data_IF_649282744268
#
_entry.id   IF_649282744268
#
_cell.length_a   1.000
_cell.length_b   1.000
_cell.length_c   1.000
_cell.angle_alpha   90.00
_cell.angle_beta   90.00
_cell.angle_gamma   90.00
#
_symmetry.space_group_name_H-M   'P 1'
#
loop_
_entity.id
_entity.type
_entity.pdbx_description
1 polymer ?
#
# COMPACT_ATOMS: atom_id res chain seq x y z
N UNK A 1 31.38 47.23 -37.82
CA UNK A 1 30.59 45.96 -37.41
C UNK A 1 31.36 44.51 -36.90
N UNK A 2 30.95 44.55 -38.86
CA UNK A 2 31.38 42.90 -39.30
C UNK A 2 32.41 42.17 -38.46
N UNK A 3 33.54 42.83 -38.69
CA UNK A 3 34.88 41.94 -37.72
C UNK A 3 34.52 41.80 -36.48
N UNK A 4 34.01 42.28 -35.64
CA UNK A 4 33.59 42.41 -34.26
C UNK A 4 33.05 41.25 -33.77
N UNK A 5 31.84 41.22 -34.56
CA UNK A 5 30.81 39.94 -34.31
C UNK A 5 31.60 38.45 -34.92
N UNK A 6 32.20 38.46 -35.70
CA UNK A 6 32.90 37.32 -36.26
C UNK A 6 33.53 36.51 -34.88
N UNK A 7 34.81 37.53 -34.58
CA UNK A 7 35.28 37.45 -33.23
C UNK A 7 34.73 36.76 -32.10
N UNK A 8 33.59 37.63 -31.85
CA UNK A 8 32.61 36.90 -30.54
C UNK A 8 32.15 35.48 -31.07
N UNK A 9 31.40 35.28 -32.29
CA UNK A 9 30.93 34.15 -32.56
C UNK A 9 32.17 32.68 -32.49
N UNK A 10 33.57 32.69 -32.89
CA UNK A 10 34.31 32.17 -32.93
C UNK A 10 34.94 32.13 -31.57
N UNK A 11 34.54 33.19 -30.54
CA UNK A 11 35.10 32.79 -29.07
C UNK A 11 34.19 31.99 -28.23
N UNK A 12 32.89 32.13 -28.99
CA UNK A 12 31.66 31.46 -28.18
C UNK A 12 31.81 30.12 -28.27
N UNK A 13 32.16 29.63 -29.93
CA UNK A 13 31.95 28.38 -30.45
C UNK A 13 33.54 27.67 -29.64
N UNK A 14 34.80 28.13 -29.49
CA UNK A 14 36.00 27.65 -29.28
C UNK A 14 35.60 27.47 -27.78
N UNK A 15 34.58 28.15 -26.80
CA UNK A 15 34.10 28.05 -25.52
C UNK A 15 33.35 26.81 -25.15
N UNK A 16 32.08 26.62 -26.54
CA UNK A 16 31.05 25.45 -26.50
C UNK A 16 32.45 24.41 -26.36
N UNK A 17 33.37 24.37 -26.95
CA UNK A 17 33.81 23.04 -27.48
C UNK A 17 34.93 22.47 -26.65
N UNK A 18 35.13 23.68 -25.91
CA UNK A 18 36.16 23.24 -24.26
C UNK A 18 34.93 22.85 -23.29
N UNK A 19 34.18 22.75 -22.88
CA UNK A 19 32.85 22.90 -22.00
C UNK A 19 32.51 21.18 -22.23
N UNK A 20 32.96 20.52 -23.70
CA UNK A 20 33.07 19.05 -24.34
C UNK A 20 33.62 18.16 -23.62
N UNK A 21 34.88 18.64 -23.45
CA UNK A 21 36.23 17.55 -22.98
C UNK A 21 36.73 17.45 -22.11
N UNK A 22 36.41 16.81 -21.02
CA UNK A 22 36.63 16.31 -19.99
C UNK A 22 35.49 15.08 -19.46
N UNK A 23 34.89 13.59 -20.25
CA UNK A 23 34.44 12.71 -19.70
C UNK A 23 35.90 12.22 -19.22
N UNK A 24 35.93 11.67 -18.11
CA UNK A 24 37.17 11.03 -17.88
C UNK A 24 36.83 9.74 -18.49
N UNK A 25 37.98 9.51 -19.62
CA UNK A 25 38.08 7.90 -20.00
C UNK A 25 38.04 7.04 -19.08
N UNK A 26 37.24 6.63 -19.00
CA UNK A 26 37.31 5.17 -17.76
C UNK A 26 37.76 4.21 -18.29
N UNK A 27 38.86 3.55 -17.60
CA UNK A 27 39.89 2.53 -18.05
C UNK A 27 38.63 0.84 -18.89
N UNK A 28 38.90 1.58 -20.57
CA UNK A 28 37.71 0.03 -20.99
C UNK A 28 38.58 -1.25 -20.86
N UNK A 29 39.37 -1.90 -19.41
CA UNK A 29 39.53 -2.84 -19.35
C UNK A 29 39.93 -3.54 -18.05
N UNK A 30 38.32 -3.18 -17.37
CA UNK A 30 37.80 -3.53 -16.58
C UNK A 30 36.29 -3.66 -16.85
N UNK A 31 35.94 -4.94 -16.42
CA UNK A 31 34.75 -5.18 -16.65
C UNK A 31 33.78 -4.59 -15.18
N UNK A 32 33.26 -3.49 -15.94
CA UNK A 32 32.35 -2.29 -15.14
C UNK A 32 31.04 -3.40 -14.97
N UNK A 33 30.94 -4.00 -13.84
CA UNK A 33 30.14 -4.91 -12.99
C UNK A 33 29.10 -3.39 -13.16
N UNK A 34 27.78 -3.68 -13.52
CA UNK A 34 26.62 -3.00 -13.80
C UNK A 34 26.06 -2.93 -12.10
N UNK A 35 25.74 -1.84 -11.79
CA UNK A 35 25.42 -1.83 -10.39
C UNK A 35 23.83 -2.17 -10.40
N UNK A 36 23.56 -3.20 -9.62
CA UNK A 36 22.42 -3.94 -9.19
C UNK A 36 21.56 -3.37 -8.10
N UNK A 37 19.96 -3.83 -8.06
CA UNK A 37 19.77 -3.49 -7.20
C UNK A 37 18.59 -4.71 -6.50
N UNK A 38 18.97 -4.72 -4.81
CA UNK A 38 18.13 -5.46 -4.14
C UNK A 38 16.75 -5.11 -3.15
N UNK A 39 15.68 -4.90 -3.55
CA UNK A 39 14.47 -4.69 -2.10
C UNK A 39 14.17 -5.94 -1.62
N UNK A 40 14.33 -5.71 -0.32
CA UNK A 40 13.49 -6.66 0.15
C UNK A 40 12.56 -6.21 0.94
N UNK A 41 11.14 -6.58 1.34
CA UNK A 41 10.12 -6.13 1.66
C UNK A 41 9.77 -7.37 2.81
N UNK A 42 9.73 -7.24 3.86
CA UNK A 42 9.39 -7.85 5.15
C UNK A 42 7.77 -7.74 5.74
N UNK A 43 7.23 -8.85 6.02
CA UNK A 43 5.89 -8.61 7.06
C UNK A 43 6.15 -8.32 8.15
N UNK A 44 5.30 -7.48 8.80
CA UNK A 44 5.21 -7.36 10.18
C UNK A 44 6.66 -6.94 10.82
N UNK A 45 7.79 -6.56 10.43
CA UNK A 45 9.51 -6.63 10.55
C UNK A 45 9.48 -5.04 11.24
N UNK A 46 9.48 -5.60 12.85
CA UNK A 46 10.32 -4.14 13.24
C UNK A 46 11.29 -4.62 14.05
N UNK A 47 12.16 -2.91 14.69
CA UNK A 47 13.09 -3.13 15.10
C UNK A 47 13.10 -3.94 16.21
N UNK A 48 12.07 -4.29 16.94
CA UNK A 48 12.58 -5.49 17.79
C UNK A 48 12.59 -6.89 17.55
N UNK A 49 11.99 -7.34 16.32
CA UNK A 49 12.22 -8.49 15.37
C UNK A 49 13.70 -8.29 15.24
N UNK A 50 14.29 -7.58 14.21
CA UNK A 50 15.37 -7.13 14.34
C UNK A 50 16.75 -7.76 15.14
N UNK A 51 16.52 -7.32 16.36
CA UNK A 51 17.20 -7.87 17.58
C UNK A 51 16.90 -8.99 18.17
N UNK A 52 15.63 -9.63 18.35
CA UNK A 52 15.65 -10.67 18.68
C UNK A 52 15.41 -12.23 17.69
N UNK A 53 15.54 -11.65 16.54
CA UNK A 53 15.13 -13.27 15.58
C UNK A 53 16.30 -13.64 15.18
N UNK A 54 18.11 -13.08 16.04
CA UNK A 54 19.02 -13.43 15.15
C UNK A 54 19.53 -13.71 13.68
N UNK A 55 19.38 -12.17 13.20
CA UNK A 55 19.16 -12.04 11.93
C UNK A 55 20.46 -11.24 11.50
N UNK A 56 21.75 -11.74 11.92
CA UNK A 56 23.02 -11.29 11.75
C UNK A 56 23.45 -9.82 10.88
N UNK A 57 23.23 -10.71 9.68
CA UNK A 57 23.02 -10.19 8.37
C UNK A 57 22.61 -8.73 8.02
N UNK A 58 21.23 -8.96 7.98
CA UNK A 58 20.34 -8.08 8.42
C UNK A 58 20.55 -6.71 9.19
N UNK A 59 21.01 -7.38 10.65
CA UNK A 59 21.27 -6.29 11.55
C UNK A 59 22.78 -5.84 11.21
N UNK A 60 23.50 -6.38 10.65
CA UNK A 60 24.94 -5.86 9.90
C UNK A 60 24.54 -4.62 9.05
N UNK A 61 23.99 -5.12 7.45
CA UNK A 61 22.90 -3.70 6.64
C UNK A 61 22.48 -2.91 7.46
N UNK A 62 21.39 -2.86 8.91
CA UNK A 62 21.10 -2.08 9.70
C UNK A 62 21.68 -1.58 9.99
N UNK A 63 23.08 -1.84 10.77
CA UNK A 63 24.42 -0.91 11.67
C UNK A 63 25.10 -0.30 10.40
N UNK A 64 25.10 -0.65 9.12
CA UNK A 64 26.41 -0.88 8.18
C UNK A 64 25.80 0.83 7.68
N UNK A 65 24.78 0.75 7.45
CA UNK A 65 23.45 1.59 6.40
C UNK A 65 23.17 2.71 6.63
N UNK A 66 22.33 3.71 5.85
CA UNK A 66 21.26 4.15 6.33
C UNK A 66 19.81 3.64 6.41
N UNK A 67 19.47 4.02 8.43
CA UNK A 67 18.54 2.84 8.68
C UNK A 67 17.63 4.16 9.53
N UNK A 68 16.57 3.47 9.46
CA UNK A 68 15.57 3.94 10.58
C UNK A 68 14.31 3.32 10.76
N UNK A 69 13.20 3.71 11.31
CA UNK A 69 11.75 3.47 11.54
C UNK A 69 10.84 3.90 10.25
N UNK A 70 10.81 3.24 9.40
CA UNK A 70 9.39 3.45 8.63
C UNK A 70 7.84 3.72 9.38
N UNK A 71 7.09 4.88 9.10
CA UNK A 71 6.05 4.87 10.01
C UNK A 71 5.22 4.99 8.70
N UNK A 72 4.86 3.65 8.65
CA UNK A 72 3.43 3.24 7.30
C UNK A 72 2.12 3.03 8.16
N UNK A 73 1.46 3.33 7.09
CA UNK A 73 0.03 2.73 7.26
C UNK A 73 -0.04 0.96 7.39
N UNK A 74 -1.06 0.78 8.16
CA UNK A 74 -1.48 -0.80 8.37
C UNK A 74 -2.29 -1.42 7.08
N UNK A 75 -1.32 -1.15 6.01
CA UNK A 75 -1.78 -2.03 4.90
C UNK A 75 -1.35 -3.42 4.52
N UNK A 76 -1.91 -4.15 3.78
CA UNK A 76 -1.29 -5.86 3.80
C UNK A 76 -0.38 -5.77 2.92
N UNK A 77 0.61 -6.52 2.93
CA UNK A 77 1.74 -7.09 2.40
C UNK A 77 1.93 -5.98 1.24
N UNK A 78 0.87 -7.04 -0.06
CA UNK A 78 0.67 -6.60 -1.05
C UNK A 78 0.05 -4.74 -1.40
N UNK A 79 -0.61 -4.30 -0.74
CA UNK A 79 -0.80 -2.56 -0.99
C UNK A 79 -0.01 -2.21 -0.48
N UNK A 80 1.03 -2.63 0.89
CA UNK A 80 2.30 -1.73 0.86
C UNK A 80 3.54 -1.74 -0.59
N UNK A 81 3.73 -3.03 -0.84
CA UNK A 81 4.33 -3.27 -2.28
C UNK A 81 3.73 -2.18 -3.42
N UNK A 82 2.68 -2.22 -3.35
CA UNK A 82 1.54 -0.80 -4.60
C UNK A 82 2.17 -0.01 -4.30
N UNK A 83 1.96 0.42 -2.93
CA UNK A 83 2.40 1.92 -2.62
C UNK A 83 3.87 2.10 -2.88
N UNK A 84 4.40 1.26 -2.39
CA UNK A 84 5.89 1.38 -1.96
C UNK A 84 6.19 1.84 -3.25
N UNK A 85 6.53 0.92 -4.38
CA UNK A 85 7.12 0.73 -5.84
C UNK A 85 6.11 1.87 -6.96
N UNK A 86 4.90 2.35 -6.59
CA UNK A 86 4.10 3.06 -7.21
C UNK A 86 3.12 2.27 -8.14
N UNK A 87 2.86 1.41 -8.22
CA UNK A 87 2.67 0.45 -9.20
C UNK A 87 1.18 0.71 -9.69
N UNK A 88 0.66 1.36 -8.75
CA UNK A 88 -0.61 1.70 -8.84
C UNK A 88 -1.09 3.58 -8.86
N UNK A 89 -2.06 3.90 -9.47
CA UNK A 89 -2.12 5.45 -9.40
C UNK A 89 -1.19 6.77 -10.33
N UNK A 90 -0.32 5.85 -11.24
CA UNK A 90 0.76 6.81 -11.71
C UNK A 90 1.39 5.99 -13.19
N UNK A 91 1.56 6.59 -14.21
CA UNK A 91 1.92 6.72 -15.20
C UNK A 91 3.15 5.89 -15.77
N UNK A 92 4.11 6.27 -14.55
CA UNK A 92 5.40 5.36 -14.75
C UNK A 92 5.56 5.02 -12.90
N UNK A 93 5.49 3.56 -12.90
CA UNK A 93 5.69 2.81 -11.79
C UNK A 93 7.17 3.14 -11.99
N UNK A 94 7.73 2.40 -10.92
CA UNK A 94 9.69 2.29 -10.40
C UNK A 94 9.74 0.63 -11.25
N UNK A 95 9.56 -0.53 -11.08
CA UNK A 95 9.51 -1.28 -12.41
C UNK A 95 9.95 -1.25 -13.71
N UNK A 96 8.78 -0.50 -14.64
CA UNK A 96 8.50 0.50 -15.60
C UNK A 96 10.17 1.22 -15.71
N UNK A 97 10.24 2.40 -14.71
CA UNK A 97 11.10 3.14 -15.04
C UNK A 97 12.30 2.74 -15.15
N UNK A 98 13.01 1.53 -14.32
CA UNK A 98 13.93 1.09 -13.97
C UNK A 98 14.44 0.11 -15.21
N UNK A 99 13.58 -0.43 -16.28
CA UNK A 99 13.60 -0.84 -17.26
C UNK A 99 13.76 -0.11 -18.27
N UNK A 100 13.16 0.71 -18.37
CA UNK A 100 13.38 2.47 -19.46
C UNK A 100 15.12 2.32 -19.14
N UNK A 101 15.70 2.52 -17.77
CA UNK A 101 16.82 2.34 -18.10
C UNK A 101 18.04 1.25 -17.82
N UNK A 102 17.39 0.33 -18.10
CA UNK A 102 17.74 -0.75 -18.96
C UNK A 102 18.56 -2.17 -18.15
N UNK A 103 16.86 -2.13 -16.97
CA UNK A 103 17.05 -2.96 -15.91
C UNK A 103 16.24 -4.30 -15.96
N UNK A 104 16.69 -5.52 -15.73
CA UNK A 104 15.49 -6.17 -15.74
C UNK A 104 15.17 -6.70 -14.28
N UNK A 105 13.99 -6.31 -13.90
CA UNK A 105 13.51 -6.44 -12.43
C UNK A 105 12.62 -7.76 -12.71
N UNK A 106 13.12 -8.35 -11.35
CA UNK A 106 12.45 -9.94 -11.23
C UNK A 106 11.84 -9.42 -9.61
N UNK A 107 10.66 -9.86 -9.22
CA UNK A 107 10.10 -10.51 -8.46
C UNK A 107 9.86 -12.08 -7.75
N UNK A 108 9.45 -11.57 -6.30
CA UNK A 108 9.25 -12.88 -5.65
C UNK A 108 8.43 -12.60 -4.51
N UNK A 109 7.33 -13.50 -4.01
CA UNK A 109 6.50 -13.33 -2.64
C UNK A 109 5.54 -12.41 -3.01
N UNK A 110 5.11 -12.33 -4.28
CA UNK A 110 3.93 -11.28 -3.61
C UNK A 110 3.17 -11.26 -5.36
N UNK A 111 2.07 -10.94 -5.74
CA UNK A 111 1.21 -10.85 -6.99
C UNK A 111 1.38 -10.19 -7.62
N UNK A 112 2.29 -10.51 -8.98
CA UNK A 112 2.71 -9.68 -9.98
C UNK A 112 2.00 -9.53 -11.21
N UNK A 113 1.17 -10.37 -11.18
CA UNK A 113 0.46 -10.71 -12.39
C UNK A 113 -0.27 -9.39 -13.40
N UNK A 114 -0.69 -8.41 -12.71
CA UNK A 114 -1.39 -6.74 -13.09
C UNK A 114 -0.47 -6.06 -13.45
N UNK A 115 0.97 -6.23 -13.16
CA UNK A 115 2.36 -5.04 -13.46
C UNK A 115 3.07 -4.92 -14.05
N UNK A 116 3.83 -4.17 -14.88
CA UNK A 116 3.91 -3.89 -16.36
C UNK A 116 5.70 -3.22 -15.17
N UNK A 117 6.69 -4.24 -16.34
CA UNK A 117 7.94 -4.15 -15.44
C UNK A 117 8.34 -4.48 -14.88
N UNK A 118 7.71 -6.21 -14.47
CA UNK A 118 7.92 -7.34 -13.31
C UNK A 118 8.32 -8.33 -14.00
N UNK A 119 9.49 -8.95 -14.18
CA UNK A 119 9.61 -10.38 -14.53
C UNK A 119 9.38 -11.50 -13.40
N UNK A 120 8.88 -12.14 -13.01
CA UNK A 120 8.99 -12.99 -12.00
C UNK A 120 9.90 -14.44 -11.79
N UNK A 121 10.52 -14.41 -10.71
CA UNK A 121 11.67 -14.52 -10.53
C UNK A 121 11.59 -16.33 -10.01
N UNK A 122 11.75 -17.12 -10.86
CA UNK A 122 12.01 -18.53 -10.87
C UNK A 122 11.90 -19.05 -9.07
N UNK A 123 13.28 -18.74 -8.76
CA UNK A 123 13.85 -19.36 -7.82
C UNK A 123 14.72 -18.51 -7.43
N UNK A 124 15.07 -18.35 -5.08
CA UNK A 124 15.95 -17.33 -4.89
C UNK A 124 17.61 -17.66 -5.41
N UNK A 125 17.94 -18.89 -5.49
CA UNK A 125 19.12 -19.55 -6.63
C UNK A 125 19.02 -18.85 -8.18
N UNK A 126 18.41 -18.42 -9.12
CA UNK A 126 18.26 -18.29 -9.77
C UNK A 126 18.82 -16.41 -9.78
N UNK A 127 18.22 -15.82 -8.41
CA UNK A 127 18.86 -14.42 -8.21
C UNK A 127 20.16 -14.59 -7.63
N UNK A 128 20.61 -15.69 -7.07
CA UNK A 128 22.04 -16.07 -7.00
C UNK A 128 23.03 -15.97 -8.35
N UNK A 129 22.88 -16.57 -9.11
CA UNK A 129 23.44 -16.78 -10.33
C UNK A 129 23.25 -15.64 -11.13
N UNK A 130 22.96 -14.25 -10.76
CA UNK A 130 22.48 -13.26 -11.43
C UNK A 130 23.10 -12.17 -10.92
N UNK A 131 23.74 -12.29 -9.32
CA UNK A 131 24.78 -11.41 -8.84
C UNK A 131 26.16 -11.30 -9.40
N UNK A 132 26.24 -12.83 -10.15
CA UNK A 132 27.98 -12.19 -10.75
C UNK A 132 28.44 -11.75 -12.20
N UNK A 133 26.40 -11.38 -12.72
CA UNK A 133 26.15 -10.88 -14.25
C UNK A 133 26.56 -10.05 -14.51
N UNK A 134 27.05 -9.29 -15.83
CA UNK A 134 27.24 -7.89 -16.13
C UNK A 134 26.38 -7.25 -16.55
N UNK A 135 25.06 -8.18 -16.74
CA UNK A 135 23.60 -7.23 -16.86
C UNK A 135 23.13 -6.52 -15.36
N UNK A 136 22.71 -5.28 -16.25
CA UNK A 136 21.62 -4.66 -14.93
C UNK A 136 20.61 -5.36 -14.66
N UNK A 137 20.58 -5.85 -13.66
CA UNK A 137 19.65 -7.01 -12.67
C UNK A 137 19.33 -5.97 -11.62
N UNK A 138 17.86 -6.19 -11.18
CA UNK A 138 17.00 -5.68 -10.05
C UNK A 138 16.07 -6.91 -9.37
N UNK A 139 16.05 -6.37 -7.88
CA UNK A 139 15.11 -7.77 -7.57
C UNK A 139 14.55 -7.44 -6.00
N UNK A 140 13.36 -7.66 -6.44
CA UNK A 140 11.96 -7.36 -5.87
C UNK A 140 11.43 -8.43 -4.54
N UNK A 141 11.88 -8.61 -3.48
CA UNK A 141 11.58 -9.60 -2.77
C UNK A 141 10.25 -9.54 -1.82
N UNK A 142 9.25 -10.41 -1.71
CA UNK A 142 8.34 -10.01 -0.66
C UNK A 142 8.66 -11.21 0.54
N UNK A 143 8.67 -11.21 1.56
CA UNK A 143 8.64 -12.06 2.80
C UNK A 143 7.98 -11.55 3.39
N UNK A 144 6.49 -12.83 3.85
CA UNK A 144 5.09 -12.54 4.90
C UNK A 144 6.26 -13.14 6.23
N UNK A 145 5.25 -12.83 6.85
CA UNK A 145 5.40 -12.88 8.56
C UNK A 145 6.30 -14.19 8.45
N UNK A 146 6.92 -14.10 9.86
CA UNK A 146 8.24 -15.46 10.29
C UNK A 146 8.86 -16.13 8.74
N UNK A 147 9.00 -15.55 7.79
CA UNK A 147 9.90 -15.66 6.95
C UNK A 147 11.33 -14.45 6.90
N UNK A 148 11.67 -13.94 7.78
CA UNK A 148 13.05 -13.41 7.83
C UNK A 148 13.66 -14.15 7.86
N UNK A 149 14.08 -15.03 8.32
CA UNK A 149 15.42 -16.02 8.23
C UNK A 149 15.72 -15.96 6.57
N UNK A 150 14.72 -15.80 5.70
CA UNK A 150 14.80 -16.27 4.39
C UNK A 150 15.62 -15.01 3.49
N UNK A 151 14.96 -13.82 4.36
CA UNK A 151 15.51 -12.83 3.91
C UNK A 151 17.58 -12.31 4.44
N UNK A 152 17.51 -13.03 5.83
CA UNK A 152 18.87 -13.02 6.32
C UNK A 152 20.07 -13.90 5.38
N UNK A 153 19.27 -14.78 4.98
CA UNK A 153 20.40 -15.91 4.07
C UNK A 153 20.38 -14.75 2.54
N UNK A 154 19.25 -14.63 2.22
CA UNK A 154 19.50 -13.63 0.86
C UNK A 154 20.72 -12.58 0.85
N UNK A 155 20.74 -12.00 1.87
CA UNK A 155 21.45 -11.01 2.26
C UNK A 155 23.04 -11.52 2.54
N UNK A 156 23.49 -12.44 3.19
CA UNK A 156 24.14 -13.82 3.52
C UNK A 156 25.26 -14.11 2.13
N UNK A 157 23.78 -14.10 1.10
CA UNK A 157 25.03 -14.84 0.17
C UNK A 157 25.36 -13.19 -0.99
N UNK A 158 25.07 -12.22 -0.27
CA UNK A 158 25.62 -10.96 -1.32
C UNK A 158 26.90 -10.83 -0.48
N UNK A 159 26.79 -11.07 0.69
CA UNK A 159 28.27 -10.80 1.61
C UNK A 159 29.50 -12.08 1.27
N UNK A 160 28.78 -13.17 1.08
CA UNK A 160 29.77 -14.40 0.70
C UNK A 160 30.43 -14.14 -0.95
N UNK A 161 29.13 -13.39 -1.64
CA UNK A 161 29.36 -12.98 -3.34
C UNK A 161 30.84 -12.48 -3.14
N UNK A 162 30.68 -11.19 -2.32
CA UNK A 162 30.98 -9.57 -2.34
C UNK A 162 30.74 -9.15 -2.91
N UNK A 163 29.26 -8.89 -3.56
CA UNK A 163 28.79 -8.71 -4.50
C UNK A 163 27.92 -7.33 -4.02
N UNK A 164 27.96 -7.30 -2.35
CA UNK A 164 26.83 -6.21 -1.59
C UNK A 164 27.81 -4.86 -2.14
N UNK A 165 29.27 -4.48 -2.56
CA UNK A 165 29.44 -2.96 -2.66
C UNK A 165 28.72 -2.60 -4.25
N UNK A 166 28.57 -3.66 -5.38
CA UNK A 166 27.97 -3.18 -6.26
C UNK A 166 26.77 -3.50 -6.77
N UNK A 167 25.82 -3.97 -5.59
CA UNK A 167 24.09 -3.98 -5.10
C UNK A 167 24.14 -2.72 -4.30
N UNK A 168 22.67 -2.08 -4.53
CA UNK A 168 21.92 -1.22 -3.83
C UNK A 168 20.99 -2.47 -3.08
N UNK A 169 21.29 -2.66 -1.72
CA UNK A 169 20.42 -2.99 -0.79
C UNK A 169 19.50 -2.56 0.00
N UNK A 170 18.18 -2.52 -0.25
CA UNK A 170 17.23 -2.33 1.23
C UNK A 170 16.31 -3.27 1.72
N UNK A 171 16.28 -3.09 2.86
CA UNK A 171 15.59 -3.91 3.52
C UNK A 171 13.97 -2.89 4.32
N UNK A 172 13.02 -3.34 4.19
CA UNK A 172 11.76 -2.38 4.65
C UNK A 172 10.92 -3.64 5.33
N UNK A 173 10.39 -2.99 6.45
CA UNK A 173 9.57 -3.59 7.26
C UNK A 173 8.23 -2.99 6.80
N UNK A 174 7.21 -3.66 6.20
CA UNK A 174 5.89 -2.97 6.60
C UNK A 174 5.29 -3.27 7.75
N UNK A 175 4.61 -2.54 8.12
CA UNK A 175 3.46 -2.22 9.74
C UNK A 175 3.84 -0.63 10.16
N UNK A 176 3.25 -0.35 11.40
CA UNK A 176 2.89 0.55 11.95
C UNK A 176 4.56 1.27 12.29
N UNK A 177 5.36 0.36 12.61
CA UNK A 177 6.92 0.97 13.19
C UNK A 177 8.18 -0.23 12.17
N UNK A 178 8.04 -0.19 11.01
CA UNK A 178 8.66 -1.36 10.41
C UNK A 178 10.42 -0.69 10.49
N UNK A 179 11.43 -1.50 10.05
CA UNK A 179 12.62 -1.13 10.52
C UNK A 179 12.63 -0.98 8.81
N UNK A 180 13.71 0.61 8.98
CA UNK A 180 14.45 0.47 7.08
C UNK A 180 15.57 0.66 7.54
N UNK A 181 16.76 0.19 6.56
CA UNK A 181 18.16 0.06 6.18
C UNK A 181 18.12 0.21 4.27
N UNK A 182 19.15 0.78 4.26
CA UNK A 182 19.34 1.08 2.78
C UNK A 182 20.82 1.09 2.65
N UNK A 183 22.21 -0.09 2.10
CA UNK A 183 23.22 0.36 1.83
C UNK A 183 23.37 0.25 0.27
N UNK A 184 24.10 1.30 -0.19
CA UNK A 184 25.08 1.47 -1.35
C UNK A 184 25.93 2.15 -0.91
N UNK A 185 27.19 2.16 -2.36
CA UNK A 185 28.53 2.80 -2.19
C UNK A 185 28.36 4.81 -2.44
N UNK A 186 26.82 5.13 -3.19
CA UNK A 186 26.40 6.41 -2.86
C UNK A 186 25.37 7.46 -1.88
N UNK A 187 24.98 6.32 -0.75
CA UNK A 187 24.44 6.92 0.24
C UNK A 187 25.29 7.03 1.54
N UNK A 188 24.90 7.50 2.30
CA UNK A 188 25.43 7.58 3.51
C UNK A 188 25.24 6.60 4.62
N UNK A 189 26.98 6.16 5.00
CA UNK A 189 27.13 4.52 5.80
C UNK A 189 26.82 5.16 7.60
N UNK A 190 26.62 4.35 8.29
CA UNK A 190 26.71 4.46 9.78
C UNK A 190 25.18 5.48 10.08
N UNK A 191 24.37 6.07 9.41
CA UNK A 191 23.57 6.96 10.12
C UNK A 191 22.33 6.26 10.48
N UNK A 192 21.85 6.69 11.76
CA UNK A 192 20.61 6.20 11.98
C UNK A 192 19.52 7.35 12.21
N UNK A 193 18.86 7.17 11.82
CA UNK A 193 17.05 8.29 11.46
C UNK A 193 16.19 7.44 12.46
N UNK A 194 15.36 8.61 13.15
CA UNK A 194 14.74 8.14 13.82
C UNK A 194 13.41 7.60 13.44
N UNK A 195 12.63 8.55 12.40
CA UNK A 195 11.73 8.08 11.50
C UNK A 195 12.16 8.49 10.12
N UNK A 196 11.45 7.65 8.96
CA UNK A 196 11.44 7.46 7.64
C UNK A 196 10.09 7.79 6.90
N UNK A 197 9.59 8.36 6.11
CA UNK A 197 8.87 8.36 5.65
C UNK A 197 8.71 7.44 4.23
N UNK A 198 7.82 6.64 4.04
CA UNK A 198 7.90 5.37 3.05
C UNK A 198 7.85 6.07 1.95
N UNK A 199 7.15 7.08 1.36
CA UNK A 199 6.99 7.70 0.15
C UNK A 199 8.17 8.07 -0.72
N UNK A 200 9.11 8.60 0.77
CA UNK A 200 10.68 9.00 0.35
C UNK A 200 11.53 8.08 -0.47
N UNK A 201 11.32 6.50 -0.08
CA UNK A 201 12.44 5.56 -0.51
C UNK A 201 12.48 5.17 -1.27
N UNK A 202 11.44 5.36 -2.24
CA UNK A 202 11.75 4.61 -3.43
C UNK A 202 12.67 5.66 -4.49
N UNK A 203 11.56 7.03 -4.55
CA UNK A 203 12.82 8.22 -5.05
C UNK A 203 14.39 8.21 -4.81
N UNK A 204 14.60 8.15 -3.00
CA UNK A 204 16.25 7.83 -3.11
C UNK A 204 16.81 6.95 -3.66
N UNK A 205 16.26 5.46 -3.37
CA UNK A 205 16.65 4.47 -4.81
C UNK A 205 16.93 4.96 -6.05
N UNK A 206 16.05 5.12 -6.70
CA UNK A 206 16.26 5.77 -8.20
C UNK A 206 17.19 6.65 -8.31
N UNK A 207 17.15 7.40 -7.85
CA UNK A 207 18.56 8.73 -7.28
C UNK A 207 19.72 7.92 -7.44
N UNK A 208 19.64 6.85 -6.22
CA UNK A 208 21.18 5.84 -6.11
C UNK A 208 21.34 5.11 -7.44
N UNK A 209 20.61 4.72 -8.01
CA UNK A 209 20.91 3.67 -9.10
C UNK A 209 20.89 4.83 -10.74
N UNK A 210 20.58 5.93 -10.38
CA UNK A 210 21.08 6.73 -11.36
C UNK A 210 19.55 7.26 -12.31
N UNK A 211 18.70 6.80 -11.41
CA UNK A 211 17.65 6.62 -12.31
C UNK A 211 17.08 8.04 -12.06
N UNK A 212 16.47 9.12 -12.86
CA UNK A 212 15.78 9.98 -12.10
C UNK A 212 14.00 9.77 -11.82
N UNK A 213 13.69 10.06 -10.61
CA UNK A 213 12.26 9.51 -9.83
C UNK A 213 11.33 10.61 -10.27
N UNK A 214 9.80 10.61 -10.18
CA UNK A 214 9.08 11.21 -10.62
C UNK A 214 8.54 11.97 -9.64
N UNK A 215 8.32 13.15 -9.82
CA UNK A 215 7.74 14.20 -9.30
C UNK A 215 6.94 13.72 -8.09
N UNK A 216 5.85 13.20 -8.84
CA UNK A 216 4.76 12.42 -8.08
C UNK A 216 4.66 11.63 -6.75
N UNK A 217 6.19 11.02 -7.15
CA UNK A 217 6.32 9.63 -6.05
C UNK A 217 6.49 10.02 -5.14
N UNK A 218 6.53 11.22 -4.45
CA UNK A 218 7.12 11.75 -3.14
C UNK A 218 8.54 12.40 -2.70
N UNK A 219 8.97 13.24 -1.80
CA UNK A 219 10.16 13.84 -1.26
C UNK A 219 11.37 12.71 -1.77
N UNK A 220 12.47 13.03 -1.83
CA UNK A 220 14.04 12.46 -1.68
C UNK A 220 14.09 12.20 -0.24
N UNK A 221 14.77 11.51 0.29
CA UNK A 221 15.42 11.79 1.57
C UNK A 221 16.93 11.92 1.07
N UNK A 222 16.82 12.92 0.70
CA UNK A 222 18.69 13.93 0.90
C UNK A 222 19.27 13.42 1.69
N UNK A 223 19.32 13.20 2.63
CA UNK A 223 19.94 13.00 4.21
C UNK A 223 20.62 12.02 3.77
N UNK A 224 20.04 11.17 3.28
CA UNK A 224 20.62 9.88 2.96
C UNK A 224 21.34 9.91 1.73
N UNK A 225 21.64 10.85 0.14
CA UNK A 225 22.53 10.74 -0.56
C UNK A 225 23.69 11.44 0.15
N UNK A 226 25.15 10.94 -1.31
CA UNK A 226 26.06 11.36 -0.48
C UNK A 226 26.42 12.24 -1.47
N UNK A 227 26.54 13.99 -1.20
CA UNK A 227 26.73 14.73 -1.52
C UNK A 227 27.80 15.91 -0.91
N UNK A 228 29.33 15.64 -1.55
CA UNK A 228 30.57 16.68 -0.56
C UNK A 228 30.29 17.92 -0.61
N UNK A 229 30.67 18.75 0.16
CA UNK A 229 30.48 20.50 0.48
C UNK A 229 29.58 21.03 0.44
N UNK A 230 28.28 20.29 0.82
CA UNK A 230 26.91 20.39 0.60
C UNK A 230 26.23 21.10 1.85
N UNK A 231 27.45 20.66 3.49
CA UNK A 231 26.68 20.85 4.78
C UNK A 231 26.37 21.76 4.76
N UNK A 232 26.37 23.33 4.30
CA UNK A 232 25.60 24.59 5.08
C UNK A 232 24.39 24.40 4.41
N UNK A 233 24.37 24.58 2.93
CA UNK A 233 22.93 24.32 1.85
C UNK A 233 21.62 23.78 2.84
N UNK A 234 22.12 22.31 3.19
CA UNK A 234 21.44 21.64 3.91
C UNK A 234 20.79 20.98 5.21
N UNK A 235 21.67 22.52 5.57
CA UNK A 235 21.11 22.45 7.09
C UNK A 235 19.91 22.92 7.11
N UNK A 236 19.61 24.02 6.57
CA UNK A 236 18.46 24.83 6.20
C UNK A 236 17.41 23.87 5.46
N UNK A 237 17.54 22.77 4.66
CA UNK A 237 16.45 21.95 3.35
C UNK A 237 16.40 20.73 4.47
N UNK A 238 17.06 20.08 5.46
CA UNK A 238 17.16 18.94 6.66
C UNK A 238 16.48 19.07 7.46
N UNK A 239 16.36 20.79 7.91
CA UNK A 239 15.60 21.34 8.81
C UNK A 239 13.96 21.59 8.63
N UNK A 240 13.75 22.47 6.83
CA UNK A 240 12.75 22.09 6.42
C UNK A 240 11.69 20.55 6.31
N UNK A 241 12.89 19.52 5.94
CA UNK A 241 12.57 18.44 5.64
C UNK A 241 11.87 17.56 7.15
N UNK A 242 12.54 18.25 7.98
CA UNK A 242 12.28 17.78 9.42
C UNK A 242 10.95 18.17 9.78
N UNK A 243 10.04 19.83 9.47
CA UNK A 243 9.07 20.51 9.47
C UNK A 243 8.15 19.78 8.96
N UNK A 244 8.24 19.69 7.33
CA UNK A 244 7.55 19.22 6.37
C UNK A 244 7.06 17.30 7.11
N UNK A 245 8.30 17.04 7.81
CA UNK A 245 8.21 15.34 8.41
C UNK A 245 7.06 15.23 9.60
N UNK A 246 7.11 16.89 9.96
CA UNK A 246 6.50 16.46 11.58
C UNK A 246 5.28 17.22 10.89
N UNK A 247 4.81 17.65 10.06
CA UNK A 247 3.62 18.41 9.51
C UNK A 247 2.64 16.70 8.82
N UNK A 248 3.78 16.08 8.04
CA UNK A 248 3.08 14.90 7.10
C UNK A 248 2.32 14.11 8.41
N UNK A 249 3.27 13.83 9.38
CA UNK A 249 3.06 13.16 10.60
C UNK A 249 1.83 13.57 11.20
N UNK A 250 1.66 14.77 11.42
CA UNK A 250 0.94 15.33 11.53
C UNK A 250 -0.59 15.49 11.42
N UNK A 251 -0.76 15.31 9.73
CA UNK A 251 -1.69 14.88 9.26
C UNK A 251 -2.34 13.51 8.97
N UNK A 252 -0.86 12.22 9.16
CA UNK A 252 -1.30 11.09 8.85
C UNK A 252 -1.59 10.83 9.94
N UNK A 253 -1.74 11.19 11.47
CA UNK A 253 -2.48 10.58 12.23
C UNK A 253 -3.78 11.09 12.09
N UNK A 254 -4.03 13.27 12.04
CA UNK A 254 -5.43 13.37 11.76
C UNK A 254 -6.32 12.57 10.82
N UNK A 255 -5.79 12.09 9.52
CA UNK A 255 -5.99 11.18 8.97
C UNK A 255 -6.51 10.02 9.08
N UNK A 256 -5.50 9.35 10.17
CA UNK A 256 -6.00 7.89 10.46
C UNK A 256 -7.05 7.79 12.06
N UNK A 257 -7.23 8.98 12.49
CA UNK A 257 -8.18 9.48 13.37
C UNK A 257 -9.74 9.00 12.57
N UNK A 258 -9.77 10.02 11.67
CA UNK A 258 -10.86 9.92 10.19
C UNK A 258 -11.40 9.10 10.00
N UNK A 259 -10.08 8.11 9.32
CA UNK A 259 -10.85 6.79 9.04
C UNK A 259 -11.09 5.98 10.20
N UNK A 260 -10.54 6.21 11.48
CA UNK A 260 -11.45 5.42 12.69
C UNK A 260 -12.57 5.60 13.00
N UNK A 261 -12.91 7.23 12.68
CA UNK A 261 -14.07 7.70 12.81
C UNK A 261 -15.13 7.25 11.69
N UNK A 262 -14.89 6.80 10.92
CA UNK A 262 -15.60 6.41 9.49
C UNK A 262 -15.88 5.00 9.63
N UNK A 263 -14.93 3.85 9.92
CA UNK A 263 -15.37 3.09 10.57
C UNK A 263 -15.92 2.73 11.58
N UNK A 264 -15.75 3.68 12.69
CA UNK A 264 -17.39 3.92 13.44
C UNK A 264 -18.29 4.07 13.36
N UNK A 265 -18.54 4.99 12.46
CA UNK A 265 -19.92 5.03 11.54
C UNK A 265 -20.52 4.24 10.63
N UNK A 266 -19.63 3.34 10.11
CA UNK A 266 -20.06 2.46 9.62
C UNK A 266 -20.40 1.44 10.12
N UNK A 267 -19.97 1.10 11.77
CA UNK A 267 -20.35 -0.33 12.52
C UNK A 267 -21.72 0.42 12.90
N UNK A 268 -21.77 1.88 13.17
CA UNK A 268 -23.16 2.18 14.00
C UNK A 268 -24.23 1.96 13.15
N UNK A 269 -23.92 2.76 11.75
CA UNK A 269 -24.85 2.68 10.57
C UNK A 269 -25.36 0.96 10.22
N UNK A 270 -24.57 -0.13 10.27
CA UNK A 270 -24.91 -1.52 10.61
C UNK A 270 -26.06 -1.85 11.39
N UNK A 271 -25.72 -1.21 12.96
CA UNK A 271 -26.57 -1.31 13.89
C UNK A 271 -27.59 -1.19 13.96
N UNK A 272 -28.01 0.52 13.05
CA UNK A 272 -29.44 1.27 12.87
C UNK A 272 -29.99 0.67 11.89
N UNK A 273 -29.18 -0.47 11.17
CA UNK A 273 -29.61 -0.86 10.06
C UNK A 273 -30.44 -2.83 10.53
N UNK A 274 -29.67 -2.80 11.44
CA UNK A 274 -30.33 -4.71 11.99
C UNK A 274 -31.23 -4.20 12.68
N UNK A 275 -31.43 -2.38 13.62
CA UNK A 275 -32.48 -2.22 14.01
C UNK A 275 -33.56 -1.96 14.11
N UNK A 276 -33.70 -1.45 12.72
CA UNK A 276 -34.34 -1.29 11.51
C UNK A 276 -35.47 -2.61 10.97
N UNK A 277 -34.75 -3.40 10.32
CA UNK A 277 -35.12 -4.51 10.09
C UNK A 277 -35.60 -5.38 10.91
N UNK A 278 -35.34 -5.47 12.39
CA UNK A 278 -35.92 -5.78 13.85
C UNK A 278 -37.21 -5.25 13.95
N UNK A 279 -37.58 -4.05 13.72
CA UNK A 279 -38.67 -3.00 13.68
C UNK A 279 -39.47 -3.28 12.76
N UNK A 280 -38.97 -3.65 10.87
CA UNK A 280 -39.78 -4.05 10.31
C UNK A 280 -40.37 -5.24 10.17
N UNK A 281 -39.97 -6.19 10.77
CA UNK A 281 -40.25 -7.82 11.43
C UNK A 281 -41.33 -7.71 12.12
N UNK A 282 -41.15 -6.88 13.10
CA UNK A 282 -41.92 -6.68 13.82
C UNK A 282 -43.37 -5.79 13.46
N UNK A 283 -43.27 -4.76 13.09
CA UNK A 283 -44.50 -4.57 11.59
C UNK A 283 -44.88 -5.00 11.03
N UNK A 284 -44.91 -6.17 10.32
CA UNK A 284 -45.50 -6.82 9.22
C UNK A 284 -45.84 -8.28 10.52
N UNK A 285 -45.06 -8.61 11.34
CA UNK A 285 -45.86 -9.65 12.47
C UNK A 285 -47.17 -8.93 13.14
N UNK A 286 -47.25 -7.90 13.37
CA UNK A 286 -48.50 -7.33 13.92
C UNK A 286 -49.30 -6.84 12.68
N UNK A 287 -48.81 -6.75 11.21
CA UNK A 287 -49.77 -6.12 10.56
C UNK A 287 -50.44 -7.86 10.22
N UNK A 288 -49.45 -8.93 10.37
CA UNK A 288 -50.58 -10.29 10.21
C UNK A 288 -51.13 -10.52 11.33
N UNK A 289 -50.81 -10.06 12.60
CA UNK A 289 -51.86 -10.27 13.45
C UNK A 289 -53.59 -9.22 13.67
N UNK A 290 -53.24 -7.99 13.17
CA UNK A 290 -54.34 -7.35 12.63
C UNK A 290 -55.26 -8.03 11.98
N UNK A 291 -54.64 -8.37 10.82
CA UNK A 291 -55.07 -9.27 9.48
C UNK A 291 -56.09 -10.58 10.07
N UNK A 292 -55.50 -11.62 10.92
CA UNK A 292 -56.52 -12.30 12.00
C UNK A 292 -57.50 -11.75 12.47
N UNK A 293 -56.87 -10.80 13.19
CA UNK A 293 -57.91 -10.14 13.96
C UNK A 293 -59.48 -9.62 13.35
N UNK A 294 -58.90 -8.75 12.53
CA UNK A 294 -60.15 -8.52 11.27
C UNK A 294 -60.94 -9.42 10.91
N UNK A 295 -59.95 -10.71 10.24
CA UNK A 295 -61.02 -11.89 9.68
C UNK A 295 -61.95 -12.86 10.74
N UNK A 296 -61.43 -12.60 12.34
CA UNK A 296 -62.39 -13.34 13.52
C UNK A 296 -63.25 -12.33 13.53
N UNK A 297 -63.54 -11.28 13.58
CA UNK A 297 -64.39 -9.98 13.59
C UNK A 297 -65.23 -10.31 12.31
N UNK A 298 -64.78 -10.22 11.17
CA UNK A 298 -65.92 -10.37 10.04
C UNK A 298 -66.69 -11.70 10.00
N UNK A 299 -65.97 -13.15 10.81
CA UNK A 299 -66.47 -14.35 10.46
C UNK A 299 -67.48 -13.99 12.00
N UNK A 300 -67.25 -13.38 13.08
CA UNK A 300 -68.20 -13.47 14.55
C UNK A 300 -69.56 -12.47 13.69
N UNK A 301 -69.34 -11.51 12.96
CA UNK A 301 -70.50 -10.80 12.25
C UNK A 301 -70.97 -11.50 11.42
N UNK A 302 -70.60 -12.59 10.66
CA UNK A 302 -71.53 -13.28 9.83
C UNK A 302 -72.31 -13.93 10.78
N UNK A 303 -71.83 -14.99 11.90
CA UNK A 303 -71.82 -15.81 12.53
C UNK A 303 -73.42 -15.58 13.32
N UNK A 304 -73.26 -14.28 14.09
CA UNK A 304 -74.58 -13.29 14.42
C UNK A 304 -75.50 -13.03 13.44
N UNK A 305 -75.48 -12.66 12.15
CA UNK A 305 -76.24 -12.51 11.29
C UNK A 305 -76.85 -13.46 10.90
N UNK A 306 -75.95 -14.57 10.78
CA UNK A 306 -76.98 -15.73 10.44
C UNK A 306 -77.55 -16.74 11.91
N UNK A 307 -77.26 -16.10 12.80
CA UNK A 307 -78.10 -16.75 14.22
C UNK A 307 -79.80 -15.73 13.77
N UNK A 308 -79.42 -14.17 13.98
CA UNK A 308 -80.97 -13.48 13.58
C UNK A 308 -81.55 -13.78 12.11
N UNK A 309 -80.83 -14.36 10.91
CA UNK A 309 -82.03 -15.22 9.94
C UNK A 309 -82.80 -16.40 10.68
N UNK A 310 -81.88 -17.50 11.33
CA UNK A 310 -82.10 -18.69 11.79
C UNK A 310 -83.40 -18.55 12.75
N UNK A 311 -82.97 -17.33 13.55
CA UNK A 311 -84.60 -17.09 14.36
C UNK A 311 -85.66 -16.44 13.82
N UNK A 312 -85.26 -15.33 13.04
CA UNK A 312 -86.42 -15.05 11.91
C UNK A 312 -87.29 -15.90 11.46
N UNK A 313 -86.32 -17.14 10.69
CA UNK A 313 -87.01 -18.58 10.10
C UNK A 313 -87.84 -19.39 10.90
N UNK A 314 -87.07 -19.41 11.94
CA UNK A 314 -88.09 -20.13 13.29
C UNK A 314 -89.34 -19.79 13.51
N UNK A 315 -89.32 -18.51 13.79
CA UNK A 315 -90.45 -17.59 14.42
C UNK A 315 -91.39 -17.65 13.08
N UNK A 316 -90.79 -17.59 12.03
CA UNK A 316 -91.79 -18.24 10.75
C UNK A 316 -92.34 -19.31 10.37
N UNK A 317 -91.12 -20.06 10.87
CA UNK A 317 -92.01 -21.88 10.74
C UNK A 317 -93.15 -21.78 11.88
N UNK A 318 -92.82 -21.45 12.80
CA UNK A 318 -94.23 -21.33 14.22
C UNK A 318 -95.25 -20.96 13.99
N UNK A 319 -94.78 -19.33 13.01
CA UNK A 319 -96.22 -18.68 12.64
C UNK A 319 -97.19 -19.79 11.91
N UNK A 320 -96.32 -20.09 10.60
CA UNK A 320 -96.92 -21.16 9.87
C UNK A 320 -97.38 -22.54 10.36
N UNK A 321 -96.85 -23.06 11.35
CA UNK A 321 -97.27 -24.09 12.19
C UNK A 321 -98.66 -24.03 12.91
N UNK A 322 -98.65 -22.64 13.67
CA UNK A 322 -99.81 -22.01 14.46
C UNK A 322 -101.05 -21.52 13.65
N UNK A 323 -100.61 -21.31 12.48
CA UNK A 323 -101.60 -20.77 11.37
C UNK A 323 -102.13 -22.25 10.96
N UNK A 324 -101.83 -23.31 10.51
CA UNK A 324 -102.31 -24.38 10.12
C UNK A 324 -103.26 -25.10 11.44
N UNK A 325 -103.01 -25.27 12.56
CA UNK A 325 -103.57 -25.72 13.61
C UNK A 325 -104.73 -24.79 14.23
N UNK A 326 -104.38 -22.71 14.04
CA UNK A 326 -105.71 -22.31 13.80
C UNK A 326 -106.70 -22.28 12.98
N UNK A 327 -106.74 -22.85 11.85
CA UNK A 327 -107.79 -23.07 10.89
C UNK A 327 -108.45 -24.50 11.10
N UNK A 328 -107.71 -24.84 11.85
CA UNK A 328 -109.18 -26.51 11.95
C UNK A 328 -109.76 -25.85 13.15
N UNK A 329 -109.90 -24.75 13.49
CA UNK A 329 -110.86 -24.93 14.43
C UNK A 329 -112.09 -23.35 13.78
#
# INVERSE_FOLDING_TARGET
>A
MLKKFVGIILVLTFFCSTVLAEQPITDKNQPQNALKFLIIVIEDFSQEKLFKSYLPNIKNLYEMGYSGITLGNELNLQEYIEDLLKLKGFETNFPLLAKKYGYRVYAYGFNIKNYSGLEYLPSLQFMESKFGDSEKNGFILAFKRDQEKLADKVVEKLYESGELRNTIVVVIGSGKSGVFTTFANKIKKNVKVEFILDDGIIPTISLALGIYPQEEWGPTLWSAIYTGDWETENQNRAKEQKEILAFVLKLRKVITEKDREIKNFQKEKEKLLTKLMGKEHESTSLHATIKKLKLKIVIYKLTVFGLIITGFFLLFLEYKLLKKKYLIF
#
